data_IF_670816705088
#
_entry.id   IF_670816705088
#
_cell.length_a   1.000
_cell.length_b   1.000
_cell.length_c   1.000
_cell.angle_alpha   90.00
_cell.angle_beta   90.00
_cell.angle_gamma   90.00
#
_symmetry.space_group_name_H-M   'P 1'
#
loop_
_entity.id
_entity.type
_entity.pdbx_description
1 polymer ?
#
# COMPACT_ATOMS: atom_id res chain seq x y z
N UNK A 1 -25.84 -9.85 -11.78
CA UNK A 1 -24.98 -8.42 -11.16
C UNK A 1 -23.51 -8.70 -11.77
N UNK A 2 -23.28 -7.69 -12.33
CA UNK A 2 -22.14 -7.92 -13.45
C UNK A 2 -20.56 -7.04 -11.80
N UNK A 3 -19.69 -8.03 -12.16
CA UNK A 3 -18.41 -7.85 -11.34
C UNK A 3 -17.82 -6.31 -11.49
N UNK A 4 -17.41 -5.20 -10.60
CA UNK A 4 -17.21 -4.06 -10.31
C UNK A 4 -15.76 -3.86 -11.27
N UNK A 5 -15.72 -3.00 -11.89
CA UNK A 5 -14.60 -2.54 -12.24
C UNK A 5 -13.28 -2.72 -11.62
N UNK A 6 -13.50 -2.12 -10.51
CA UNK A 6 -12.45 -2.52 -9.84
C UNK A 6 -11.86 -3.59 -9.55
N UNK A 7 -12.41 -4.74 -9.25
CA UNK A 7 -12.11 -5.93 -9.09
C UNK A 7 -11.24 -7.00 -9.62
N UNK A 8 -10.04 -7.31 -9.90
CA UNK A 8 -8.94 -8.27 -10.26
C UNK A 8 -9.42 -9.15 -11.01
N UNK A 9 -10.01 -9.98 -10.33
CA UNK A 9 -10.14 -11.43 -11.16
C UNK A 9 -11.73 -11.41 -12.21
N UNK A 10 -12.05 -12.15 -12.18
CA UNK A 10 -13.36 -12.81 -12.82
C UNK A 10 -13.45 -14.16 -12.82
N UNK A 11 -15.25 -14.50 -13.20
CA UNK A 11 -15.43 -15.64 -12.67
C UNK A 11 -14.80 -17.11 -13.33
N UNK A 12 -14.52 -16.97 -15.22
CA UNK A 12 -13.54 -17.60 -15.63
C UNK A 12 -12.13 -17.95 -14.62
N UNK A 13 -11.75 -17.32 -14.44
CA UNK A 13 -10.64 -17.02 -14.07
C UNK A 13 -10.71 -18.36 -12.51
N UNK A 14 -11.50 -18.02 -11.60
CA UNK A 14 -11.77 -18.63 -10.77
C UNK A 14 -12.42 -19.94 -10.87
N UNK A 15 -13.28 -19.74 -11.90
CA UNK A 15 -13.73 -21.30 -12.53
C UNK A 15 -12.49 -22.55 -12.83
N UNK A 16 -11.26 -21.75 -13.46
CA UNK A 16 -10.26 -22.52 -13.66
C UNK A 16 -9.39 -23.48 -12.70
N UNK A 17 -9.27 -22.92 -11.62
CA UNK A 17 -9.03 -23.62 -9.85
C UNK A 17 -10.16 -24.81 -9.67
N UNK A 18 -11.81 -24.09 -10.00
CA UNK A 18 -12.41 -24.97 -8.74
C UNK A 18 -13.22 -26.01 -9.62
N UNK A 19 -12.27 -26.20 -10.92
CA UNK A 19 -13.54 -27.11 -11.99
C UNK A 19 -14.08 -28.24 -11.54
N UNK A 20 -13.18 -29.02 -10.12
CA UNK A 20 -13.55 -30.17 -9.60
C UNK A 20 -14.78 -29.87 -8.63
N UNK A 21 -15.34 -28.85 -8.27
CA UNK A 21 -16.44 -28.36 -7.90
C UNK A 21 -17.25 -28.18 -8.08
N UNK A 22 -17.04 -28.24 -9.48
CA UNK A 22 -18.37 -28.16 -10.44
C UNK A 22 -19.80 -29.42 -10.75
N UNK A 23 -19.52 -30.11 -10.46
CA UNK A 23 -20.10 -31.51 -10.71
C UNK A 23 -20.78 -31.92 -12.38
N UNK A 24 -20.29 -31.66 -13.20
CA UNK A 24 -20.09 -31.85 -14.44
C UNK A 24 -20.76 -30.75 -15.47
N UNK A 25 -20.80 -29.40 -14.31
CA UNK A 25 -21.32 -27.96 -15.14
C UNK A 25 -19.99 -27.59 -15.72
N UNK A 26 -20.39 -26.77 -16.84
CA UNK A 26 -19.61 -25.97 -17.25
C UNK A 26 -19.04 -24.70 -16.72
N UNK A 27 -19.77 -24.50 -15.89
CA UNK A 27 -19.71 -22.99 -15.09
C UNK A 27 -20.55 -23.11 -14.42
N UNK A 28 -20.01 -21.65 -13.43
CA UNK A 28 -21.29 -21.45 -11.90
C UNK A 28 -22.29 -21.07 -12.79
N UNK A 29 -23.43 -21.20 -11.93
CA UNK A 29 -24.74 -20.66 -12.60
C UNK A 29 -25.62 -20.74 -11.36
N UNK A 30 -26.95 -20.93 -11.68
CA UNK A 30 -28.52 -20.51 -10.19
C UNK A 30 -28.34 -22.03 -9.54
N UNK A 31 -27.97 -23.39 -10.79
CA UNK A 31 -27.89 -24.15 -9.60
C UNK A 31 -26.82 -25.05 -9.13
N UNK A 32 -25.47 -24.19 -9.71
CA UNK A 32 -24.10 -24.81 -8.75
C UNK A 32 -24.11 -23.76 -7.03
N UNK A 33 -23.48 -24.51 -6.38
CA UNK A 33 -22.73 -24.12 -5.14
C UNK A 33 -21.50 -23.52 -5.41
N UNK A 34 -21.04 -22.80 -5.00
CA UNK A 34 -22.16 -21.07 -5.13
C UNK A 34 -22.46 -20.76 -6.24
N UNK A 35 -23.61 -20.04 -6.42
CA UNK A 35 -23.91 -19.42 -7.73
C UNK A 35 -23.42 -18.80 -8.45
N UNK A 36 -23.57 -18.44 -9.82
CA UNK A 36 -22.29 -17.27 -10.54
C UNK A 36 -22.75 -15.47 -9.87
N UNK A 37 -23.53 -15.42 -9.00
CA UNK A 37 -24.00 -14.29 -8.94
C UNK A 37 -23.15 -14.12 -7.04
N UNK A 38 -23.06 -15.10 -6.69
CA UNK A 38 -22.59 -15.58 -5.57
C UNK A 38 -20.88 -14.89 -5.46
N UNK A 39 -20.33 -15.98 -6.68
CA UNK A 39 -18.99 -16.14 -7.33
C UNK A 39 -18.67 -14.69 -7.73
N UNK A 40 -19.22 -13.78 -7.90
CA UNK A 40 -18.81 -12.29 -8.06
C UNK A 40 -19.43 -11.69 -6.86
N UNK A 41 -20.15 -11.47 -6.29
CA UNK A 41 -19.85 -11.34 -4.78
C UNK A 41 -18.78 -11.48 -4.05
N UNK A 42 -18.08 -12.80 -3.91
CA UNK A 42 -17.06 -13.31 -3.37
C UNK A 42 -15.50 -12.51 -3.97
N UNK A 43 -15.73 -12.59 -5.34
CA UNK A 43 -14.40 -11.76 -6.02
C UNK A 43 -14.24 -10.22 -5.74
N UNK A 44 -15.66 -9.59 -5.77
CA UNK A 44 -15.83 -8.21 -5.01
C UNK A 44 -15.66 -7.81 -3.77
N UNK A 45 -15.52 -8.51 -3.35
CA UNK A 45 -15.73 -8.59 -1.87
C UNK A 45 -14.50 -8.84 -0.87
N UNK A 46 -13.37 -9.77 -2.09
CA UNK A 46 -11.80 -10.33 -1.90
C UNK A 46 -11.48 -8.81 -2.36
N UNK A 47 -11.75 -8.18 -3.72
CA UNK A 47 -10.89 -6.99 -4.46
C UNK A 47 -11.50 -6.05 -3.38
N UNK A 48 -12.02 -5.41 -2.61
CA UNK A 48 -12.73 -4.36 -2.26
C UNK A 48 -11.58 -4.79 -0.80
N UNK A 49 -11.25 -5.69 -0.23
CA UNK A 49 -10.67 -6.04 1.30
C UNK A 49 -9.25 -5.59 0.42
N UNK A 50 -8.55 -6.38 -0.46
CA UNK A 50 -7.35 -5.97 -1.22
C UNK A 50 -7.32 -4.58 -1.43
N UNK A 51 -8.07 -4.02 -1.79
CA UNK A 51 -7.80 -2.51 -2.17
C UNK A 51 -7.70 -1.37 -1.32
N UNK A 52 -8.60 -1.82 0.19
CA UNK A 52 -8.45 -1.45 1.57
C UNK A 52 -7.13 -1.75 2.50
N UNK A 53 -6.65 -2.57 2.26
CA UNK A 53 -5.09 -3.11 2.49
C UNK A 53 -3.73 -1.84 1.52
N UNK A 54 -4.05 -2.06 0.34
CA UNK A 54 -3.27 -1.40 -0.69
C UNK A 54 -3.48 0.48 -0.56
N UNK A 55 -4.93 0.65 -0.09
CA UNK A 55 -4.92 2.11 0.30
C UNK A 55 -4.30 2.43 1.91
N UNK A 56 -4.23 1.79 2.87
CA UNK A 56 -3.76 1.37 4.17
C UNK A 56 -2.00 2.14 4.04
N UNK A 57 -1.91 1.23 3.30
CA UNK A 57 0.23 1.51 2.64
C UNK A 57 0.28 2.19 2.04
N UNK A 58 -1.04 3.12 1.37
CA UNK A 58 -0.38 4.49 0.94
C UNK A 58 -0.88 3.97 -1.07
N UNK A 59 -1.00 2.66 -1.28
CA UNK A 59 -1.06 2.37 -2.84
C UNK A 59 -2.36 2.89 -3.30
N UNK A 60 -2.45 3.68 -4.53
CA UNK A 60 -3.69 4.12 -4.96
C UNK A 60 -4.42 2.47 -5.76
N UNK A 61 -5.36 2.08 -5.09
CA UNK A 61 -5.92 0.94 -6.25
C UNK A 61 -5.76 1.22 -7.62
N UNK A 62 -6.60 2.06 -8.34
CA UNK A 62 -6.96 2.59 -9.41
C UNK A 62 -5.03 2.86 -10.25
N UNK A 63 -3.97 2.96 -9.51
CA UNK A 63 -2.89 3.13 -10.10
C UNK A 63 -2.57 1.57 -10.12
N UNK A 64 -2.72 0.88 -9.06
CA UNK A 64 -2.17 -0.41 -9.19
C UNK A 64 -3.12 -1.48 -9.92
N UNK A 65 -4.54 -1.22 -10.40
CA UNK A 65 -5.07 -1.64 -11.85
C UNK A 65 -4.73 -1.26 -13.01
N UNK A 66 -4.47 0.11 -13.11
CA UNK A 66 -3.86 0.52 -14.49
C UNK A 66 -2.35 -0.31 -14.77
N UNK A 67 -1.54 -0.79 -13.68
CA UNK A 67 -0.27 -1.49 -14.04
C UNK A 67 -0.46 -3.55 -14.07
N UNK A 68 -0.42 -3.46 -15.69
CA UNK A 68 -0.54 -4.57 -15.81
C UNK A 68 -0.24 -6.04 -14.95
N UNK A 69 1.38 -5.85 -14.98
CA UNK A 69 1.68 -6.31 -13.80
C UNK A 69 1.44 -6.93 -12.23
N UNK A 70 1.30 -5.40 -11.80
CA UNK A 70 1.13 -5.10 -10.60
C UNK A 70 -0.92 -5.81 -10.67
N UNK A 71 -1.95 -5.65 -11.54
CA UNK A 71 -3.10 -5.98 -11.14
C UNK A 71 -2.93 -7.74 -11.36
N UNK A 72 -2.08 -7.98 -12.27
CA UNK A 72 -1.87 -9.71 -12.61
C UNK A 72 -1.48 -10.58 -10.96
N UNK A 73 -0.64 -9.97 -10.29
CA UNK A 73 -0.40 -10.25 -8.89
C UNK A 73 -1.68 -10.33 -7.84
N UNK A 74 -2.44 -9.16 -7.97
CA UNK A 74 -3.27 -8.53 -7.02
C UNK A 74 -4.59 -9.99 -7.21
N UNK A 75 -4.65 -9.75 -8.63
CA UNK A 75 -6.06 -11.00 -9.33
C UNK A 75 -5.23 -12.08 -8.92
N UNK A 76 -3.96 -12.93 -8.79
CA UNK A 76 -3.67 -14.52 -8.36
C UNK A 76 -4.15 -14.38 -6.81
N UNK A 77 -3.83 -12.69 -5.69
CA UNK A 77 -4.40 -12.85 -4.33
C UNK A 77 -5.90 -13.44 -4.66
N UNK A 78 -6.34 -12.32 -5.26
CA UNK A 78 -8.43 -12.12 -5.28
C UNK A 78 -8.62 -13.87 -5.47
N UNK A 79 -8.26 -13.93 -6.81
CA UNK A 79 -8.24 -15.97 -7.13
C UNK A 79 -8.35 -17.16 -5.72
N UNK A 80 -7.01 -16.70 -5.34
CA UNK A 80 -7.06 -17.69 -4.27
C UNK A 80 -7.90 -17.55 -3.20
N UNK A 81 -8.30 -16.10 -2.73
CA UNK A 81 -9.07 -15.95 -1.82
C UNK A 81 -10.88 -16.83 -1.93
N UNK A 82 -10.92 -16.20 -3.51
CA UNK A 82 -12.08 -16.61 -4.11
C UNK A 82 -12.13 -18.70 -4.16
N UNK A 83 -11.35 -18.94 -4.07
CA UNK A 83 -11.64 -20.75 -4.01
C UNK A 83 -11.41 -21.01 -2.99
N UNK A 84 -10.91 -20.41 -1.74
CA UNK A 84 -10.98 -20.53 -0.69
C UNK A 84 -12.63 -20.53 -0.21
N UNK A 85 -13.34 -19.64 -0.83
CA UNK A 85 -14.63 -19.48 -0.25
C UNK A 85 -15.56 -20.29 -0.88
N UNK A 86 -15.26 -20.49 -2.48
CA UNK A 86 -16.02 -21.36 -2.80
C UNK A 86 -16.08 -23.04 -2.36
N UNK A 87 -14.38 -23.12 -1.77
CA UNK A 87 -14.41 -24.91 -0.97
C UNK A 87 -15.21 -24.67 0.31
N UNK A 88 -15.38 -23.52 1.08
CA UNK A 88 -16.24 -23.46 2.37
C UNK A 88 -17.66 -23.44 2.24
N UNK A 89 -17.51 -23.00 0.73
CA UNK A 89 -19.10 -22.77 0.79
C UNK A 89 -20.01 -24.28 0.33
N UNK A 90 -18.77 -25.35 -0.38
CA UNK A 90 -19.19 -26.31 -0.54
C UNK A 90 -18.80 -27.73 0.44
N UNK A 91 -17.77 -27.79 0.95
CA UNK A 91 -16.96 -28.56 2.20
C UNK A 91 -17.45 -28.36 3.71
N UNK A 92 -18.16 -27.19 3.88
CA UNK A 92 -18.35 -26.71 5.29
C UNK A 92 -16.95 -25.96 6.01
N UNK A 93 -17.10 -25.04 6.88
CA UNK A 93 -16.16 -24.54 7.85
C UNK A 93 -15.31 -25.35 8.05
N UNK A 94 -15.64 -27.02 8.74
CA UNK A 94 -14.63 -27.91 9.43
C UNK A 94 -13.31 -28.16 8.32
N UNK A 95 -13.89 -28.07 6.75
CA UNK A 95 -12.60 -28.42 6.02
C UNK A 95 -11.52 -27.60 5.96
N UNK A 96 -11.94 -25.86 6.50
CA UNK A 96 -10.80 -25.50 6.23
C UNK A 96 -9.41 -25.63 7.56
N UNK A 97 -9.85 -26.91 8.47
CA UNK A 97 -8.74 -27.12 9.57
C UNK A 97 -8.39 -28.76 9.59
N UNK A 98 -9.01 -29.57 8.10
CA UNK A 98 -8.87 -30.60 8.23
C UNK A 98 -6.98 -30.96 6.85
N UNK A 99 -6.77 -32.15 8.09
CA UNK A 99 -4.94 -32.32 7.51
C UNK A 99 -5.07 -32.41 5.90
N UNK A 100 -4.30 -32.18 5.33
CA UNK A 100 -4.66 -31.99 3.50
C UNK A 100 -5.35 -31.10 2.67
N UNK A 101 -5.93 -30.48 3.66
CA UNK A 101 -6.95 -29.36 2.99
C UNK A 101 -6.57 -28.51 2.17
N UNK A 102 -6.74 -28.18 0.95
CA UNK A 102 -6.25 -27.01 -0.33
C UNK A 102 -6.13 -25.83 0.54
N UNK A 103 -7.39 -25.46 1.48
CA UNK A 103 -7.41 -24.22 2.06
C UNK A 103 -6.06 -23.86 2.94
N UNK A 104 -5.46 -25.21 4.19
CA UNK A 104 -4.30 -24.81 4.32
C UNK A 104 -3.13 -24.69 3.66
N UNK A 105 -3.09 -25.31 2.30
CA UNK A 105 -1.96 -25.11 1.43
C UNK A 105 -2.06 -23.57 0.95
N UNK A 106 -3.34 -22.85 0.65
CA UNK A 106 -3.55 -21.52 0.08
C UNK A 106 -2.94 -20.45 1.13
N UNK A 107 -3.76 -20.65 2.41
CA UNK A 107 -3.29 -20.25 3.85
C UNK A 107 -1.91 -19.81 4.02
N UNK A 108 -1.22 -20.74 3.82
CA UNK A 108 0.50 -20.48 3.87
C UNK A 108 1.34 -20.03 2.73
N UNK A 109 0.45 -19.76 1.63
CA UNK A 109 0.98 -18.35 1.33
C UNK A 109 0.83 -17.31 0.92
N UNK A 110 -0.43 -16.75 1.81
CA UNK A 110 -0.74 -15.05 2.38
C UNK A 110 -2.03 -15.36 3.43
N UNK A 111 -1.89 -15.18 4.36
CA UNK A 111 -2.89 -15.28 5.76
C UNK A 111 -3.52 -14.48 5.48
N UNK A 112 -3.56 -12.86 5.11
CA UNK A 112 -4.28 -11.75 4.94
C UNK A 112 -3.43 -10.69 3.72
N UNK A 113 -4.60 -9.67 3.43
CA UNK A 113 -4.43 -8.84 2.57
C UNK A 113 -3.66 -7.88 2.96
N UNK A 114 -3.06 -7.29 3.92
CA UNK A 114 -2.12 -6.71 4.61
C UNK A 114 -0.82 -7.93 4.43
N UNK A 115 -0.90 -8.50 4.93
CA UNK A 115 0.39 -9.54 4.74
C UNK A 115 0.82 -9.84 3.23
N UNK A 116 0.00 -10.07 2.53
CA UNK A 116 0.42 -10.12 0.87
C UNK A 116 0.82 -8.47 0.51
N UNK A 117 -0.04 -7.31 0.92
CA UNK A 117 0.17 -6.01 0.83
C UNK A 117 1.80 -5.79 0.96
N UNK A 118 2.10 -5.78 2.33
CA UNK A 118 3.40 -5.77 3.30
C UNK A 118 4.47 -6.27 2.07
N UNK A 119 4.43 -7.71 1.91
CA UNK A 119 5.58 -8.66 1.14
C UNK A 119 5.79 -8.03 -0.12
N UNK A 120 4.54 -7.64 -0.89
CA UNK A 120 5.11 -7.13 -2.23
C UNK A 120 5.30 -5.96 -2.44
N UNK A 121 5.38 -4.87 -1.37
CA UNK A 121 5.34 -3.47 -1.33
C UNK A 121 6.18 -2.84 -2.35
N UNK A 122 7.57 -3.49 -2.05
CA UNK A 122 8.57 -3.10 -2.85
C UNK A 122 8.53 -3.08 -4.37
N UNK A 123 7.84 -4.37 -5.07
CA UNK A 123 8.03 -5.14 -5.59
C UNK A 123 6.80 -3.78 -6.42
N UNK A 124 5.66 -3.92 -5.96
CA UNK A 124 4.72 -3.08 -6.37
C UNK A 124 5.69 -1.38 -6.90
N UNK A 125 5.89 -0.93 -6.02
CA UNK A 125 6.91 0.35 -6.24
C UNK A 125 7.63 0.34 -7.28
N UNK A 126 8.49 -0.77 -7.77
CA UNK A 126 9.27 -1.02 -8.22
C UNK A 126 8.94 -1.21 -9.95
N UNK A 127 7.66 -1.40 -10.03
CA UNK A 127 6.69 -1.17 -11.06
C UNK A 127 5.83 0.12 -11.41
N UNK A 128 6.94 1.00 -10.69
CA UNK A 128 6.76 2.34 -10.94
C UNK A 128 4.73 2.62 -10.44
N UNK A 129 4.45 2.29 -9.90
CA UNK A 129 3.02 2.45 -8.90
C UNK A 129 4.19 3.23 -7.36
N UNK A 130 3.55 4.53 -7.91
CA UNK A 130 3.93 5.34 -6.63
C UNK A 130 3.22 5.53 -5.52
N UNK A 131 3.57 5.45 -3.99
CA UNK A 131 3.28 5.63 -3.36
C UNK A 131 2.69 6.92 -2.53
N UNK A 132 1.18 7.08 -2.59
CA UNK A 132 1.07 8.71 -1.89
C UNK A 132 1.31 8.38 -0.50
N UNK A 133 2.13 9.35 -0.13
CA UNK A 133 2.55 9.31 1.04
C UNK A 133 1.50 9.70 2.41
N UNK A 134 1.88 8.87 3.36
CA UNK A 134 0.99 8.79 4.31
C UNK A 134 0.42 9.87 5.12
N UNK A 135 -0.67 10.55 4.98
CA UNK A 135 -0.80 11.96 5.77
C UNK A 135 -0.43 11.72 6.91
N UNK A 136 -0.29 10.46 7.59
CA UNK A 136 0.18 10.21 9.16
C UNK A 136 1.77 10.13 9.36
N UNK A 137 2.39 10.48 8.28
CA UNK A 137 3.98 10.91 8.67
C UNK A 137 4.64 11.99 9.11
N UNK A 138 3.59 12.70 10.11
CA UNK A 138 3.57 14.21 9.77
C UNK A 138 3.35 14.99 8.84
N UNK A 139 2.55 16.17 9.21
CA UNK A 139 2.26 17.25 8.64
C UNK A 139 2.70 17.38 6.91
N UNK A 140 2.67 16.57 5.87
CA UNK A 140 3.08 16.64 4.94
C UNK A 140 2.29 18.26 4.13
N UNK A 141 2.70 19.30 4.27
CA UNK A 141 2.26 20.35 3.46
C UNK A 141 1.78 19.95 1.72
N UNK A 142 1.17 19.20 1.84
CA UNK A 142 0.94 19.33 0.74
C UNK A 142 0.44 20.05 -0.52
N UNK A 143 1.69 21.14 -0.84
CA UNK A 143 1.10 22.31 -1.90
C UNK A 143 2.37 22.83 -1.45
N UNK A 144 3.37 23.17 -0.64
CA UNK A 144 4.31 23.85 -0.27
C UNK A 144 5.69 22.91 -1.49
N UNK A 145 5.65 23.76 -2.65
CA UNK A 145 7.28 23.24 -3.39
C UNK A 145 7.86 23.67 -2.40
N UNK A 146 8.64 22.76 -1.42
CA UNK A 146 9.28 22.78 -0.71
C UNK A 146 10.94 23.57 -1.31
N UNK A 147 10.91 23.99 -2.65
CA UNK A 147 11.89 24.76 -2.85
C UNK A 147 11.66 26.09 -3.08
N UNK A 148 10.28 26.39 -3.60
CA UNK A 148 9.71 27.82 -3.49
C UNK A 148 9.79 28.64 -2.46
N UNK A 149 9.48 27.53 -1.33
CA UNK A 149 9.46 28.37 0.14
C UNK A 149 10.93 28.67 0.48
N UNK A 150 12.01 27.86 0.21
CA UNK A 150 13.51 28.11 0.16
C UNK A 150 14.24 29.24 -0.30
N UNK A 151 13.67 29.85 -1.37
CA UNK A 151 14.31 30.78 -2.10
C UNK A 151 13.26 31.97 -1.80
N UNK A 152 12.49 32.13 -1.69
CA UNK A 152 11.50 33.49 -2.18
C UNK A 152 11.43 33.60 -0.52
N UNK A 153 11.86 34.49 -0.27
CA UNK A 153 11.97 35.00 1.61
C UNK A 153 11.38 36.41 1.47
N UNK A 154 10.95 36.66 0.48
CA UNK A 154 9.64 38.29 0.22
C UNK A 154 8.52 38.29 0.04
N UNK A 155 8.24 37.29 -0.24
CA UNK A 155 7.03 36.60 -0.11
C UNK A 155 5.81 36.25 1.46
N UNK A 156 5.74 37.50 1.82
CA UNK A 156 4.61 37.25 3.39
C UNK A 156 3.24 36.30 3.16
N UNK A 157 3.21 36.39 2.03
CA UNK A 157 1.93 35.01 2.15
C UNK A 157 2.49 33.85 2.47
N UNK A 158 3.89 33.37 2.59
CA UNK A 158 3.92 32.14 2.78
C UNK A 158 4.06 31.84 4.11
N UNK A 159 3.73 30.70 4.33
CA UNK A 159 3.57 30.14 6.22
C UNK A 159 5.26 29.96 6.30
N UNK A 160 6.33 31.22 6.82
CA UNK A 160 7.34 30.98 7.46
C UNK A 160 7.39 29.83 8.17
N UNK A 161 8.99 28.92 8.05
CA UNK A 161 9.01 27.60 8.76
C UNK A 161 8.98 27.85 10.45
N UNK A 162 8.29 27.31 11.32
CA UNK A 162 8.52 28.12 12.76
C UNK A 162 9.95 27.58 13.23
N UNK A 163 10.57 27.34 12.79
CA UNK A 163 12.12 27.07 12.60
C UNK A 163 12.86 27.84 11.62
N UNK A 164 13.40 28.87 11.90
CA UNK A 164 14.81 28.98 11.44
C UNK A 164 16.27 28.23 11.20
N UNK A 165 16.30 28.13 9.50
CA UNK A 165 17.93 27.46 10.19
C UNK A 165 19.24 28.10 11.07
N UNK A 166 19.19 29.41 11.91
CA UNK A 166 20.07 29.89 12.97
C UNK A 166 19.11 29.80 14.38
N UNK A 167 18.16 28.98 14.64
CA UNK A 167 17.25 28.99 15.94
C UNK A 167 18.19 28.08 16.36
N UNK A 168 18.96 27.18 16.26
CA UNK A 168 19.74 26.10 16.76
C UNK A 168 21.21 26.33 16.68
N UNK A 169 21.57 27.44 16.03
CA UNK A 169 22.94 27.63 15.84
C UNK A 169 23.62 27.95 18.07
N UNK A 170 24.05 27.16 18.90
CA UNK A 170 24.71 27.34 19.79
C UNK A 170 25.09 28.79 19.87
N UNK A 171 25.25 29.55 20.62
CA UNK A 171 25.71 30.67 21.11
C UNK A 171 27.81 30.64 20.58
N UNK A 172 28.32 31.21 19.68
CA UNK A 172 29.50 31.04 19.68
C UNK A 172 30.38 31.27 20.83
N UNK A 173 31.05 30.31 21.66
CA UNK A 173 32.11 30.62 22.86
C UNK A 173 32.55 32.00 22.29
N UNK A 174 32.39 32.96 23.24
CA UNK A 174 33.22 33.93 23.46
C UNK A 174 34.66 33.98 23.79
N UNK A 175 35.15 32.67 23.40
CA UNK A 175 36.42 32.43 23.52
C UNK A 175 37.47 33.11 22.13
N UNK A 176 37.00 33.41 21.36
CA UNK A 176 38.22 33.86 20.13
C UNK A 176 37.49 35.48 20.17
N UNK A 177 37.26 36.23 21.66
CA UNK A 177 37.42 37.56 21.37
C UNK A 177 38.15 38.20 22.78
N UNK A 178 39.16 37.69 23.15
CA UNK A 178 40.41 37.53 24.23
C UNK A 178 41.88 37.94 23.34
N UNK A 179 42.12 37.50 22.05
CA UNK A 179 43.75 37.42 21.92
C UNK A 179 43.70 38.70 20.64
N UNK A 180 43.55 39.77 20.82
CA UNK A 180 43.69 41.19 20.38
C UNK A 180 44.09 42.26 21.21
N UNK A 181 44.93 42.44 22.11
CA UNK A 181 45.44 43.59 22.46
C UNK A 181 46.31 43.18 23.24
N UNK A 182 47.64 43.32 22.93
CA UNK A 182 49.36 43.36 23.58
C UNK A 182 49.57 44.70 22.77
N UNK A 183 49.17 46.18 22.63
CA UNK A 183 50.04 47.10 22.08
C UNK A 183 51.12 47.11 23.16
N UNK A 184 52.40 46.58 22.23
CA UNK A 184 53.63 47.17 23.22
C UNK A 184 54.16 48.42 22.78
N UNK A 185 53.86 49.30 23.59
CA UNK A 185 53.87 50.48 23.39
C UNK A 185 55.27 51.03 24.07
N UNK A 186 56.64 50.48 23.59
CA UNK A 186 58.07 50.64 24.43
C UNK A 186 58.59 51.90 24.09
N UNK A 187 58.96 52.35 25.41
CA UNK A 187 59.44 54.30 25.42
C UNK A 187 61.05 54.23 24.39
N UNK A 188 61.03 55.29 23.81
CA UNK A 188 62.28 55.86 23.35
C UNK A 188 63.56 56.45 24.14
N UNK A 189 64.12 55.90 23.99
CA UNK A 189 65.92 56.48 24.50
C UNK A 189 66.91 55.88 23.40
#
# INVERSE_FOLDING_TARGET
MTIRADSYSSTSQVKAFTRHLLDGQTSFNSTTRPTGTELEEFIDSASGVLNVSLAQRGFMPSAVKSNSTASLMCGDWVRMQCVKYVELTQRGTGYSDAEGSRIGAFNGLYKSADDFVERNKLGIQRLGVTQAYKLSDGLQFTGLDAPVNRTDRTDESLAQPMFTRNQFEFPKSNADSQSGGNGNDGPDQ
#
